data_IF_455199815459
#
_entry.id   IF_455199815459
#
_cell.length_a   1.000
_cell.length_b   1.000
_cell.length_c   1.000
_cell.angle_alpha   90.00
_cell.angle_beta   90.00
_cell.angle_gamma   90.00
#
_symmetry.space_group_name_H-M   'P 1'
#
loop_
_entity.id
_entity.type
_entity.pdbx_description
1 polymer ?
#
# COMPACT_ATOMS: atom_id res chain seq x y z
N UNK A 1 -12.46 -48.12 -13.85
CA UNK A 1 -12.10 -46.82 -14.11
C UNK A 1 -12.37 -46.70 -12.05
N UNK A 2 -13.39 -46.82 -11.62
CA UNK A 2 -13.24 -46.80 -9.93
C UNK A 2 -11.72 -46.58 -9.11
N UNK A 3 -11.16 -47.79 -8.97
CA UNK A 3 -10.05 -47.74 -8.28
C UNK A 3 -8.98 -46.73 -8.61
N UNK A 4 -8.68 -46.34 -9.64
CA UNK A 4 -7.94 -45.03 -9.92
C UNK A 4 -8.68 -43.70 -9.35
N UNK A 5 -9.80 -43.53 -9.54
CA UNK A 5 -10.39 -42.50 -8.93
C UNK A 5 -10.16 -42.40 -6.97
N UNK A 6 -10.49 -43.52 -6.96
CA UNK A 6 -10.19 -43.77 -5.17
C UNK A 6 -8.79 -43.10 -4.70
N UNK A 7 -7.34 -43.86 -5.73
CA UNK A 7 -6.11 -43.61 -5.73
C UNK A 7 -5.56 -42.15 -5.44
N UNK A 8 -6.62 -41.41 -6.71
CA UNK A 8 -6.75 -40.02 -6.59
C UNK A 8 -7.16 -39.14 -5.65
N UNK A 9 -8.55 -39.91 -4.88
CA UNK A 9 -8.65 -39.17 -3.89
C UNK A 9 -8.16 -39.11 -2.81
N UNK A 10 -7.72 -40.54 -2.70
CA UNK A 10 -6.70 -40.72 -1.41
C UNK A 10 -5.80 -40.14 -1.01
N UNK A 11 -4.90 -39.96 -2.34
CA UNK A 11 -3.43 -39.06 -2.55
C UNK A 11 -3.69 -37.74 -2.24
N UNK A 12 -4.92 -37.24 -2.73
CA UNK A 12 -5.43 -35.85 -2.92
C UNK A 12 -6.12 -35.48 -1.21
N UNK A 13 -6.43 -36.62 -0.40
CA UNK A 13 -6.97 -36.79 1.15
C UNK A 13 -5.39 -36.85 1.79
N UNK A 14 -4.55 -37.23 1.77
CA UNK A 14 -3.42 -36.89 1.90
C UNK A 14 -2.30 -36.21 2.18
N UNK A 15 -2.30 -35.18 1.01
CA UNK A 15 -2.05 -33.99 0.78
C UNK A 15 -2.80 -33.38 1.41
N UNK A 16 -3.88 -32.94 1.93
CA UNK A 16 -4.60 -32.13 2.22
C UNK A 16 -4.57 -32.30 4.53
N UNK A 17 -4.50 -33.82 4.47
CA UNK A 17 -3.95 -33.55 5.73
C UNK A 17 -2.36 -33.81 6.32
N UNK A 18 -1.63 -33.23 5.42
CA UNK A 18 -0.48 -33.09 5.16
C UNK A 18 -0.31 -31.75 6.19
N UNK A 19 0.35 -31.99 7.38
CA UNK A 19 0.90 -31.31 8.35
C UNK A 19 1.60 -29.53 7.53
N UNK A 20 2.42 -29.85 6.35
CA UNK A 20 3.09 -28.96 5.79
C UNK A 20 2.04 -28.19 5.47
N UNK A 21 0.90 -28.67 4.63
CA UNK A 21 -0.16 -27.61 3.82
C UNK A 21 -0.66 -26.62 4.83
N UNK A 22 -1.37 -27.33 6.34
CA UNK A 22 -1.44 -26.46 7.33
C UNK A 22 -0.73 -25.24 7.81
N UNK A 23 0.66 -25.77 8.05
CA UNK A 23 2.11 -24.79 7.96
C UNK A 23 1.86 -23.45 6.83
N UNK A 24 1.78 -23.81 5.79
CA UNK A 24 2.13 -22.94 5.11
C UNK A 24 0.53 -21.92 5.31
N UNK A 25 -0.81 -22.64 5.48
CA UNK A 25 -1.59 -21.82 5.39
C UNK A 25 -1.67 -20.54 7.12
N UNK A 26 -1.21 -21.19 7.71
CA UNK A 26 -0.64 -20.58 8.88
C UNK A 26 -0.24 -19.07 8.33
N UNK A 27 1.14 -19.74 7.48
CA UNK A 27 2.28 -18.52 6.89
C UNK A 27 1.23 -17.89 6.43
N UNK A 28 0.57 -17.56 5.51
CA UNK A 28 -0.53 -17.51 4.55
C UNK A 28 -1.49 -16.43 5.42
N UNK A 29 -1.50 -16.76 6.25
CA UNK A 29 -2.75 -16.10 7.33
C UNK A 29 -2.28 -14.96 7.78
N UNK A 30 -0.72 -15.30 8.69
CA UNK A 30 0.16 -14.18 9.00
C UNK A 30 0.63 -12.90 8.37
N UNK A 31 0.69 -13.43 6.66
CA UNK A 31 0.90 -12.57 5.83
C UNK A 31 -0.51 -11.70 5.68
N UNK A 32 -1.17 -11.95 5.17
CA UNK A 32 -2.53 -11.69 5.55
C UNK A 32 -3.21 -10.63 6.19
N UNK A 33 -2.68 -10.96 7.48
CA UNK A 33 -3.29 -10.48 8.82
C UNK A 33 -2.09 -9.30 9.29
N UNK A 34 -1.21 -9.26 8.50
CA UNK A 34 0.05 -8.06 8.41
C UNK A 34 -0.27 -7.21 7.63
N UNK A 35 -0.90 -7.58 6.36
CA UNK A 35 -1.71 -6.69 5.08
C UNK A 35 -3.26 -5.58 5.64
N UNK A 36 -3.57 -7.06 6.13
CA UNK A 36 -5.16 -6.00 6.77
C UNK A 36 -5.36 -4.86 7.26
N UNK A 37 -4.68 -4.39 8.39
CA UNK A 37 -4.48 -3.16 8.73
C UNK A 37 -4.03 -2.10 8.01
N UNK A 38 -3.88 -2.39 6.79
CA UNK A 38 -3.59 -1.21 5.96
C UNK A 38 -5.25 -0.34 5.43
N UNK A 39 -5.37 0.97 5.29
CA UNK A 39 -6.45 1.36 5.28
C UNK A 39 -6.25 2.81 4.24
N UNK A 40 -6.67 3.41 3.84
CA UNK A 40 -6.14 4.41 2.64
C UNK A 40 -7.76 5.46 3.56
N UNK A 41 -7.79 6.67 3.60
CA UNK A 41 -8.92 7.20 3.96
C UNK A 41 -8.95 8.74 3.16
N UNK A 42 -9.87 9.16 2.66
CA UNK A 42 -10.12 10.51 2.04
C UNK A 42 -10.58 11.23 3.34
N UNK A 43 -9.87 12.28 3.17
CA UNK A 43 -10.27 13.71 4.30
C UNK A 43 -10.05 15.07 3.59
N UNK A 44 -11.10 16.51 3.97
CA UNK A 44 -10.94 17.24 3.09
C UNK A 44 -10.06 18.21 3.79
N UNK A 45 -8.87 18.41 2.83
CA UNK A 45 -7.26 19.38 2.90
C UNK A 45 -7.49 19.95 4.02
N UNK A 46 -6.67 19.48 5.27
CA UNK A 46 -6.78 20.17 6.45
C UNK A 46 -5.34 21.36 6.62
N UNK A 47 -4.04 21.26 5.71
CA UNK A 47 -2.68 21.74 5.36
C UNK A 47 -2.78 22.45 4.56
N UNK A 48 -1.91 23.32 4.36
CA UNK A 48 -0.77 23.88 3.26
C UNK A 48 0.25 23.09 2.62
N UNK A 49 -0.15 22.55 1.47
CA UNK A 49 1.54 21.92 0.87
C UNK A 49 1.70 22.05 0.70
N UNK A 50 3.49 21.71 0.83
CA UNK A 50 4.75 22.87 -0.53
C UNK A 50 3.84 23.11 -1.64
N UNK A 51 3.08 22.19 -2.44
CA UNK A 51 2.86 22.65 -3.31
C UNK A 51 1.32 23.63 -3.80
N UNK A 52 0.82 24.08 -3.10
CA UNK A 52 -0.02 24.91 -2.55
C UNK A 52 0.11 26.19 -2.76
N UNK A 53 1.67 27.01 -2.14
CA UNK A 53 2.41 28.02 -1.83
C UNK A 53 3.09 28.55 -2.35
N UNK A 54 3.61 29.37 -2.98
CA UNK A 54 4.57 30.38 -3.25
C UNK A 54 4.84 31.03 -2.34
N UNK A 55 6.07 30.50 -1.42
CA UNK A 55 6.17 30.55 -0.40
C UNK A 55 7.36 31.84 -0.37
N UNK A 56 8.40 32.33 -1.29
CA UNK A 56 8.83 33.76 -1.45
C UNK A 56 7.81 34.96 -1.63
N UNK A 57 6.55 34.74 -2.78
CA UNK A 57 5.51 35.66 -2.65
C UNK A 57 4.69 35.77 -1.92
N UNK A 58 4.11 34.53 -0.62
CA UNK A 58 3.64 34.46 0.25
C UNK A 58 4.15 35.35 1.58
N UNK A 59 5.67 35.18 1.64
CA UNK A 59 7.14 35.71 2.80
C UNK A 59 6.52 37.67 2.21
N UNK A 60 6.55 38.14 1.08
CA UNK A 60 6.26 39.47 0.34
C UNK A 60 4.86 39.98 0.87
N UNK A 61 3.92 39.09 0.88
CA UNK A 61 2.68 39.83 0.90
C UNK A 61 2.68 39.86 2.22
N UNK A 62 2.87 38.61 3.05
CA UNK A 62 2.61 38.65 4.49
C UNK A 62 3.26 39.78 5.50
N UNK A 63 4.68 40.37 5.21
CA UNK A 63 5.27 41.32 5.81
C UNK A 63 4.92 42.45 5.31
N UNK A 64 4.17 42.63 4.25
CA UNK A 64 3.83 44.09 3.25
C UNK A 64 2.14 44.34 4.69
N UNK A 65 1.36 43.47 4.33
CA UNK A 65 -0.12 43.26 5.01
C UNK A 65 0.32 43.39 6.47
N UNK A 66 1.20 43.32 7.13
CA UNK A 66 1.66 43.56 8.44
C UNK A 66 2.15 44.72 9.43
N UNK A 67 2.62 45.81 8.12
CA UNK A 67 2.40 47.17 7.93
C UNK A 67 1.46 48.06 7.82
N UNK A 68 -0.13 47.17 7.09
CA UNK A 68 -1.35 47.77 7.25
C UNK A 68 -1.15 48.95 8.54
N UNK A 69 -2.41 50.07 8.16
CA UNK A 69 -3.53 50.23 8.97
C UNK A 69 -4.45 49.81 9.62
N UNK A 70 -5.05 49.12 8.46
CA UNK A 70 -6.71 48.64 8.42
C UNK A 70 -6.38 47.14 8.70
N UNK A 71 -7.74 46.38 9.17
CA UNK A 71 -7.86 45.43 9.41
C UNK A 71 -7.41 43.94 7.47
N UNK A 72 -6.38 43.63 7.93
CA UNK A 72 -6.51 42.58 6.48
C UNK A 72 -6.11 41.04 6.96
N UNK A 73 -6.27 40.06 5.95
CA UNK A 73 -6.35 38.69 6.36
C UNK A 73 -4.19 38.44 6.47
N UNK A 74 -3.24 39.59 5.56
CA UNK A 74 -2.25 39.05 6.36
C UNK A 74 -2.04 39.66 7.40
N UNK A 75 -2.53 40.85 8.28
CA UNK A 75 -2.34 41.54 9.41
C UNK A 75 -3.16 40.84 10.78
N UNK A 76 -3.64 39.75 10.16
CA UNK A 76 -4.29 38.81 11.05
C UNK A 76 -3.33 37.74 11.72
N UNK A 77 -3.31 37.05 10.31
CA UNK A 77 -2.33 35.63 10.49
C UNK A 77 -1.17 36.54 11.25
N UNK A 78 -0.35 37.45 10.92
CA UNK A 78 0.93 38.12 11.41
C UNK A 78 0.53 38.13 13.23
N UNK A 79 -0.58 38.63 13.57
CA UNK A 79 -0.74 38.94 14.91
C UNK A 79 -0.86 37.46 15.37
N UNK A 80 -1.46 36.03 15.10
CA UNK A 80 -1.81 35.14 15.55
C UNK A 80 -1.00 34.31 15.76
N UNK A 81 0.57 34.63 14.67
CA UNK A 81 1.84 33.97 14.51
C UNK A 81 2.43 34.01 15.68
N UNK A 82 3.41 33.24 16.37
CA UNK A 82 4.61 33.10 17.17
C UNK A 82 5.55 34.12 16.57
N UNK A 83 6.55 34.63 17.49
CA UNK A 83 7.75 35.62 17.55
C UNK A 83 8.67 34.68 16.85
N UNK A 84 8.93 33.68 16.68
CA UNK A 84 10.07 32.83 16.10
C UNK A 84 9.91 32.54 14.57
N UNK A 85 8.24 32.50 14.34
CA UNK A 85 7.86 32.59 12.72
C UNK A 85 7.76 33.83 12.21
N UNK A 86 7.49 35.12 12.98
CA UNK A 86 7.72 36.30 12.52
C UNK A 86 9.28 36.98 12.60
N UNK A 87 9.87 36.38 13.03
CA UNK A 87 11.28 36.61 13.07
C UNK A 87 11.88 36.01 11.73
N UNK A 88 11.66 34.57 11.21
CA UNK A 88 11.94 34.22 10.10
C UNK A 88 11.32 34.60 8.72
N UNK A 89 10.63 35.54 8.95
CA UNK A 89 9.44 36.26 7.86
C UNK A 89 10.44 37.29 7.73
N UNK A 90 11.09 38.36 9.07
CA UNK A 90 11.48 39.09 8.79
C UNK A 90 13.50 39.12 8.05
N UNK A 91 13.71 38.19 8.31
CA UNK A 91 14.69 37.54 7.87
C UNK A 91 15.31 37.14 6.45
N UNK A 92 14.02 36.51 6.22
CA UNK A 92 14.31 36.17 4.81
C UNK A 92 13.47 37.67 3.95
N UNK A 93 12.95 38.37 4.48
CA UNK A 93 12.22 40.07 3.71
C UNK A 93 13.90 40.68 3.63
N UNK A 94 14.86 40.54 4.28
CA UNK A 94 15.78 41.27 4.49
C UNK A 94 16.90 40.58 3.59
N UNK A 95 17.16 39.67 3.08
CA UNK A 95 17.76 38.87 2.03
C UNK A 95 17.86 39.21 0.75
N UNK A 96 18.92 39.11 0.59
CA UNK A 96 19.54 39.97 -0.93
C UNK A 96 18.57 38.66 -2.14
N UNK A 97 18.66 37.11 -1.79
CA UNK A 97 19.09 36.51 -3.01
C UNK A 97 17.33 35.86 -1.98
N UNK A 98 16.01 36.40 -2.59
CA UNK A 98 14.76 36.29 -2.02
C UNK A 98 13.82 34.79 -2.84
N UNK A 99 14.90 34.03 -3.99
CA UNK A 99 14.61 32.75 -4.45
C UNK A 99 15.07 31.55 -3.94
N UNK A 100 15.82 31.77 -2.93
CA UNK A 100 16.26 30.57 -3.02
C UNK A 100 16.04 30.24 -1.18
N UNK A 101 15.23 29.58 -0.80
CA UNK A 101 14.80 29.17 0.42
C UNK A 101 15.32 27.62 0.18
N UNK A 102 16.17 27.28 1.18
CA UNK A 102 16.54 25.85 1.42
C UNK A 102 15.66 25.02 1.98
N UNK A 103 15.64 23.74 1.51
CA UNK A 103 14.70 22.84 1.60
C UNK A 103 13.54 22.86 3.18
N UNK A 104 14.90 22.92 3.81
CA UNK A 104 14.73 23.07 5.55
C UNK A 104 14.02 24.25 6.23
N UNK A 105 14.41 25.49 5.81
CA UNK A 105 13.56 26.57 5.49
C UNK A 105 12.25 26.61 5.74
N UNK A 106 12.17 26.02 4.20
CA UNK A 106 10.70 25.97 3.37
C UNK A 106 9.95 24.81 4.26
N UNK A 107 10.37 23.69 4.62
CA UNK A 107 9.99 22.63 5.82
C UNK A 107 9.21 23.56 6.86
N UNK A 108 10.32 23.93 7.57
CA UNK A 108 10.17 25.32 9.05
C UNK A 108 8.63 26.03 8.92
N UNK A 109 9.17 26.85 7.39
CA UNK A 109 8.16 27.65 7.51
C UNK A 109 6.74 27.02 7.16
N UNK A 110 6.40 26.11 6.52
CA UNK A 110 5.59 25.28 5.86
C UNK A 110 5.00 24.93 7.55
N UNK A 111 5.54 24.20 8.15
CA UNK A 111 5.19 23.98 9.86
C UNK A 111 4.56 24.89 10.48
N UNK A 112 5.45 25.92 10.45
CA UNK A 112 4.47 27.42 11.20
C UNK A 112 3.23 27.25 10.65
N UNK A 113 3.25 27.94 8.99
CA UNK A 113 2.01 28.00 8.51
C UNK A 113 0.19 26.74 9.25
N UNK A 114 1.05 25.77 9.03
CA UNK A 114 -0.05 24.64 9.42
C UNK A 114 -0.04 24.34 10.44
N UNK A 115 0.84 24.95 12.08
CA UNK A 115 0.28 25.65 13.06
C UNK A 115 -0.52 26.12 13.65
N UNK A 116 -0.78 27.82 12.13
CA UNK A 116 -1.39 28.31 12.83
C UNK A 116 -2.75 28.17 12.36
N UNK A 117 -3.14 27.21 11.24
CA UNK A 117 -3.96 26.66 10.89
C UNK A 117 -5.53 25.94 12.13
N UNK A 118 -4.07 25.58 12.42
CA UNK A 118 -5.31 24.72 14.29
C UNK A 118 -5.69 25.99 14.65
N UNK A 119 -5.19 27.10 15.14
CA UNK A 119 -5.75 28.29 15.65
C UNK A 119 -6.88 28.80 15.37
N UNK A 120 -8.10 28.73 16.63
CA UNK A 120 -9.91 29.40 16.51
C UNK A 120 -9.45 30.74 16.54
N UNK A 121 -8.75 31.69 16.98
CA UNK A 121 -8.41 32.38 17.14
C UNK A 121 -8.11 33.34 15.17
N UNK A 122 -7.35 32.44 14.15
CA UNK A 122 -7.69 33.28 13.01
C UNK A 122 -8.23 34.05 12.56
N UNK A 123 -9.51 33.63 12.42
CA UNK A 123 -10.81 33.89 11.88
C UNK A 123 -11.31 34.89 12.95
N UNK A 124 -11.50 37.00 12.30
CA UNK A 124 -11.99 37.53 12.54
C UNK A 124 -12.77 38.18 11.65
N UNK A 125 -14.44 38.49 11.65
CA UNK A 125 -14.54 38.67 10.81
C UNK A 125 -14.45 40.30 10.26
N UNK A 126 -13.95 41.37 10.67
CA UNK A 126 -13.74 42.49 10.42
C UNK A 126 -12.00 42.56 9.55
N UNK A 127 -11.16 40.90 9.74
CA UNK A 127 -9.91 40.88 8.46
C UNK A 127 -10.26 40.31 7.52
N UNK A 128 -11.76 39.74 7.57
CA UNK A 128 -12.08 38.85 5.84
C UNK A 128 -13.53 39.68 5.35
N UNK A 129 -13.82 41.15 5.93
CA UNK A 129 -14.80 41.73 5.61
C UNK A 129 -14.85 42.07 3.68
N UNK A 130 -13.51 42.39 3.56
CA UNK A 130 -13.01 43.47 2.28
C UNK A 130 -12.69 41.84 1.29
N UNK A 131 -12.30 40.98 1.44
CA UNK A 131 -12.38 39.46 0.87
C UNK A 131 -13.89 38.74 0.00
N UNK A 132 -13.35 38.14 -0.97
CA UNK A 132 -14.02 37.27 -1.46
C UNK A 132 -14.35 35.84 -1.11
N UNK A 133 -15.01 35.72 -0.01
CA UNK A 133 -14.60 33.84 0.45
C UNK A 133 -15.75 33.08 -0.49
N UNK A 134 -15.31 31.95 -0.47
CA UNK A 134 -15.66 31.00 -1.03
C UNK A 134 -17.33 30.57 -0.75
N UNK A 135 -17.72 29.63 -1.63
CA UNK A 135 -19.17 29.18 -1.01
C UNK A 135 -18.77 28.15 0.46
N UNK A 136 -17.39 27.24 0.02
CA UNK A 136 -17.13 26.08 0.88
C UNK A 136 -17.07 26.78 2.56
N UNK A 137 -16.18 28.06 2.30
CA UNK A 137 -15.67 29.13 3.65
C UNK A 137 -17.10 29.33 4.14
N UNK A 138 -17.89 30.19 3.57
CA UNK A 138 -19.12 30.35 3.74
C UNK A 138 -20.00 29.79 4.65
N UNK A 139 -20.41 27.86 3.92
CA UNK A 139 -21.50 27.13 4.91
C UNK A 139 -20.36 26.38 6.11
N UNK A 140 -18.89 26.67 6.01
CA UNK A 140 -18.55 26.49 7.75
C UNK A 140 -18.49 27.25 8.67
N UNK A 141 -18.43 28.37 8.16
CA UNK A 141 -18.53 29.66 9.13
C UNK A 141 -20.04 30.19 9.65
N UNK A 142 -20.97 29.70 8.66
CA UNK A 142 -22.41 29.36 8.80
C UNK A 142 -22.64 28.91 10.49
N UNK A 143 -22.02 28.15 10.30
CA UNK A 143 -21.91 26.48 11.41
C UNK A 143 -21.49 27.58 12.98
N UNK A 144 -21.78 27.18 14.14
CA UNK A 144 -21.59 27.52 15.29
C UNK A 144 -19.93 26.94 15.70
N UNK A 145 -19.39 28.10 15.66
CA UNK A 145 -17.69 28.03 16.05
C UNK A 145 -16.98 27.36 17.10
N UNK A 146 -18.08 27.41 18.50
CA UNK A 146 -17.90 26.15 19.07
C UNK A 146 -17.96 24.84 19.40
N UNK A 147 -18.90 24.61 18.39
CA UNK A 147 -19.11 23.01 18.13
C UNK A 147 -18.44 22.44 16.52
N UNK A 148 -17.40 23.30 16.14
CA UNK A 148 -16.51 23.06 14.94
C UNK A 148 -15.58 22.00 15.76
N UNK A 149 -15.26 20.48 15.27
CA UNK A 149 -14.34 20.20 15.43
C UNK A 149 -12.99 21.15 15.19
N UNK A 150 -11.59 20.28 16.04
CA UNK A 150 -10.13 20.76 15.69
C UNK A 150 -10.09 20.61 13.92
N UNK A 151 -10.36 19.65 13.60
CA UNK A 151 -10.32 19.06 12.15
C UNK A 151 -10.99 19.92 11.37
N UNK A 152 -12.33 20.31 11.64
CA UNK A 152 -12.99 21.33 10.74
C UNK A 152 -12.80 22.95 10.84
N UNK A 153 -11.70 23.12 11.94
CA UNK A 153 -11.20 24.44 12.58
C UNK A 153 -10.15 24.59 11.24
N UNK A 154 -9.13 23.67 11.09
CA UNK A 154 -7.79 23.30 10.42
C UNK A 154 -8.77 23.72 8.50
N UNK A 155 -9.67 23.26 8.51
CA UNK A 155 -10.57 23.48 7.17
C UNK A 155 -10.92 24.29 7.01
N UNK A 156 -11.33 25.49 7.62
CA UNK A 156 -12.08 26.44 7.60
C UNK A 156 -10.59 27.12 7.68
N UNK A 157 -9.84 27.54 8.43
CA UNK A 157 -8.38 28.08 8.39
C UNK A 157 -8.19 28.18 6.88
N UNK A 158 -7.54 27.01 6.69
CA UNK A 158 -7.49 26.47 5.45
C UNK A 158 -8.33 27.21 3.94
N UNK A 159 -9.08 27.16 4.34
CA UNK A 159 -9.97 27.60 3.12
C UNK A 159 -10.05 29.50 3.02
N UNK A 160 -9.81 29.99 4.64
CA UNK A 160 -9.57 31.32 4.85
C UNK A 160 -8.55 31.85 4.22
N UNK A 161 -6.91 30.99 4.25
CA UNK A 161 -6.04 31.61 3.94
C UNK A 161 -6.11 31.51 2.04
N UNK A 162 -6.62 30.46 1.94
CA UNK A 162 -6.91 30.63 0.40
C UNK A 162 -8.18 31.15 -0.36
N UNK A 163 -8.63 31.95 0.37
CA UNK A 163 -9.62 32.73 -0.25
C UNK A 163 -8.60 34.63 0.50
N UNK A 164 -8.07 34.85 0.95
CA UNK A 164 -7.17 35.92 1.31
C UNK A 164 -5.96 36.29 0.79
N UNK A 165 -5.75 34.67 0.39
CA UNK A 165 -3.91 34.99 -0.17
C UNK A 165 -3.98 34.64 -1.78
N UNK A 166 -3.19 35.38 -2.49
CA UNK A 166 -2.95 34.72 -4.20
C UNK A 166 -1.85 34.16 -4.00
N UNK A 167 -1.24 34.14 -2.96
CA UNK A 167 0.40 33.60 -3.11
C UNK A 167 -0.17 31.79 -2.85
N UNK A 168 -1.63 31.56 -2.12
CA UNK A 168 -1.79 30.15 -2.02
C UNK A 168 -2.91 29.55 -3.29
N UNK A 169 -2.92 28.70 -3.46
CA UNK A 169 -3.53 28.00 -4.71
C UNK A 169 -3.74 26.51 -4.00
N UNK A 170 -4.93 26.28 -3.71
CA UNK A 170 -5.03 25.02 -3.07
C UNK A 170 -5.74 24.07 -4.88
N UNK A 171 -4.60 23.34 -4.59
CA UNK A 171 -4.05 22.65 -6.03
C UNK A 171 -4.94 21.12 -5.84
N UNK A 172 -5.32 21.01 -4.32
CA UNK A 172 -6.72 19.57 -4.52
C UNK A 172 -6.85 20.15 -2.99
N UNK A 173 -8.54 19.80 -3.21
CA UNK A 173 -9.21 20.29 -1.74
C UNK A 173 -9.60 18.83 -0.99
N UNK A 174 -8.64 17.71 -1.29
CA UNK A 174 -8.86 16.72 -0.76
C UNK A 174 -7.50 16.18 -0.48
N UNK A 175 -7.51 15.19 0.63
CA UNK A 175 -5.90 15.25 1.65
C UNK A 175 -5.98 13.69 1.78
N UNK A 176 -5.38 12.62 1.51
CA UNK A 176 -5.24 11.41 1.63
C UNK A 176 -4.05 11.02 2.37
N UNK A 177 -4.62 10.22 3.69
CA UNK A 177 -4.07 9.74 4.87
C UNK A 177 -4.34 8.14 4.63
N UNK A 178 -2.87 7.41 4.81
CA UNK A 178 -2.24 5.60 4.94
C UNK A 178 -2.23 5.61 6.04
N UNK A 179 -3.26 5.14 6.82
CA UNK A 179 -3.01 4.45 7.46
C UNK A 179 -2.99 2.96 7.80
N UNK A 180 -1.74 2.67 8.79
CA UNK A 180 -1.57 0.83 9.17
C UNK A 180 -1.89 0.96 10.41
N UNK A 181 -2.85 -0.15 10.84
CA UNK A 181 -3.58 -0.15 12.45
C UNK A 181 -3.68 1.44 12.50
N UNK A 182 -3.26 1.62 13.79
CA UNK A 182 -3.98 3.12 14.58
C UNK A 182 -2.38 4.38 14.04
N UNK A 183 -1.80 3.81 13.30
CA UNK A 183 -0.98 5.01 12.94
C UNK A 183 -0.99 5.66 11.44
N UNK A 184 -0.78 6.98 11.38
CA UNK A 184 -0.48 7.69 10.11
C UNK A 184 0.79 7.48 9.79
N UNK A 185 1.01 6.84 8.62
CA UNK A 185 2.10 6.51 8.46
C UNK A 185 3.24 7.39 7.38
N UNK A 186 1.88 7.79 5.79
CA UNK A 186 2.42 9.04 5.63
C UNK A 186 2.13 10.68 5.84
N UNK A 187 1.36 11.20 6.73
CA UNK A 187 0.96 12.15 6.84
C UNK A 187 0.29 12.46 5.95
N UNK A 188 -0.69 13.65 5.94
CA UNK A 188 -1.79 14.16 5.02
C UNK A 188 -0.91 14.42 3.65
N UNK A 189 -1.00 13.60 2.58
CA UNK A 189 -1.19 13.75 0.87
C UNK A 189 -2.13 14.60 0.21
N UNK A 190 -1.40 15.79 -0.33
CA UNK A 190 -2.17 16.76 -0.78
C UNK A 190 -2.96 16.48 -2.19
N UNK A 191 -3.28 15.33 -2.56
CA UNK A 191 -3.96 14.68 -3.37
C UNK A 191 -4.89 13.45 -3.18
N UNK A 192 -6.05 13.33 -4.17
CA UNK A 192 -7.21 12.68 -3.88
C UNK A 192 -6.56 11.29 -4.39
N UNK A 193 -7.60 10.53 -3.97
CA UNK A 193 -7.19 8.76 -4.54
C UNK A 193 -6.87 8.76 -5.24
N UNK A 194 -7.72 9.24 -6.31
CA UNK A 194 -7.85 8.77 -8.05
C UNK A 194 -6.35 8.99 -8.39
N UNK A 195 -5.95 10.10 -7.94
CA UNK A 195 -4.37 10.10 -8.50
C UNK A 195 -3.13 9.14 -7.70
N UNK A 196 -3.37 8.72 -6.83
CA UNK A 196 -2.96 7.81 -6.17
C UNK A 196 -3.10 6.38 -6.63
N UNK A 197 -4.12 6.00 -7.20
CA UNK A 197 -4.50 4.34 -7.87
C UNK A 197 -3.65 4.03 -9.10
N UNK A 198 -3.14 4.75 -9.73
CA UNK A 198 -2.04 4.45 -10.86
C UNK A 198 -0.79 3.96 -9.87
N UNK A 199 -0.19 4.75 -8.86
CA UNK A 199 1.00 4.34 -8.24
C UNK A 199 0.68 3.54 -6.95
N UNK A 200 -0.55 3.21 -6.60
CA UNK A 200 -1.15 1.95 -6.06
C UNK A 200 -1.39 0.59 -6.56
N UNK A 201 -1.69 0.93 -7.64
CA UNK A 201 -1.56 -0.19 -8.77
C UNK A 201 -0.13 -0.75 -9.19
N UNK A 202 0.27 0.58 -9.59
CA UNK A 202 1.93 -0.56 -9.58
C UNK A 202 2.73 -0.89 -8.59
N UNK A 203 2.75 -0.21 -7.42
CA UNK A 203 3.32 -0.84 -6.63
C UNK A 203 2.56 -2.15 -5.73
N UNK A 204 1.30 -2.07 -6.02
CA UNK A 204 0.71 -3.65 -5.78
C UNK A 204 1.31 -4.67 -6.83
N UNK A 205 1.27 -4.48 -7.77
CA UNK A 205 1.74 -5.24 -9.40
C UNK A 205 3.38 -5.45 -9.17
N UNK A 206 4.32 -4.24 -8.58
CA UNK A 206 5.95 -4.50 -8.20
C UNK A 206 5.72 -5.48 -6.78
N UNK A 207 5.22 -5.94 -6.02
CA UNK A 207 4.31 -6.41 -4.86
C UNK A 207 3.69 -7.79 -5.10
N UNK A 208 3.28 -8.10 -5.75
CA UNK A 208 2.57 -9.52 -6.75
C UNK A 208 3.69 -10.06 -7.31
N UNK A 209 4.41 -9.19 -8.69
CA UNK A 209 5.45 -9.75 -8.94
C UNK A 209 6.43 -10.57 -8.24
N UNK A 210 6.84 -9.94 -7.11
CA UNK A 210 8.06 -10.25 -6.44
C UNK A 210 7.53 -11.18 -5.47
N UNK A 211 6.70 -10.60 -4.70
CA UNK A 211 6.24 -11.79 -3.46
C UNK A 211 5.45 -12.97 -3.76
N UNK A 212 3.79 -12.69 -4.48
CA UNK A 212 3.13 -13.66 -4.99
C UNK A 212 4.27 -14.65 -6.33
N UNK A 213 4.57 -13.56 -7.63
CA UNK A 213 5.01 -13.79 -8.20
C UNK A 213 6.42 -15.29 -7.85
N UNK A 214 7.73 -14.64 -7.71
CA UNK A 214 9.20 -15.13 -7.66
C UNK A 214 9.33 -16.07 -6.55
N UNK A 215 8.84 -15.25 -5.17
CA UNK A 215 8.92 -15.66 -3.95
C UNK A 215 8.04 -16.86 -3.40
N UNK A 216 6.98 -16.79 -3.86
CA UNK A 216 5.88 -17.73 -3.38
C UNK A 216 5.99 -19.10 -4.49
N UNK A 217 6.74 -19.04 -5.90
CA UNK A 217 7.25 -20.14 -6.86
C UNK A 217 8.30 -21.15 -6.04
N UNK A 218 9.42 -20.07 -5.34
CA UNK A 218 10.09 -20.54 -4.98
C UNK A 218 10.10 -21.56 -3.67
N UNK A 219 9.18 -20.90 -2.48
CA UNK A 219 8.99 -21.73 -1.64
C UNK A 219 7.95 -23.05 -1.71
N UNK A 220 7.47 -22.61 -2.83
CA UNK A 220 6.24 -23.44 -3.45
C UNK A 220 7.01 -24.99 -3.94
N UNK A 221 7.76 -24.65 -4.61
CA UNK A 221 8.90 -25.46 -4.77
C UNK A 221 9.55 -25.90 -4.01
N UNK A 222 10.20 -25.09 -2.67
CA UNK A 222 11.22 -26.18 -2.01
C UNK A 222 10.34 -26.98 -0.81
N UNK A 223 9.10 -26.50 -0.79
CA UNK A 223 7.91 -27.12 0.12
C UNK A 223 7.52 -28.74 -0.89
N UNK A 224 7.45 -28.27 -2.16
CA UNK A 224 6.87 -29.96 -2.36
C UNK A 224 7.62 -30.98 -3.35
N UNK A 225 9.11 -30.22 -3.17
CA UNK A 225 10.33 -30.78 -3.20
C UNK A 225 10.38 -32.42 -2.75
N UNK A 226 10.60 -32.52 -1.64
CA UNK A 226 10.51 -34.12 -0.93
C UNK A 226 9.15 -34.98 -1.45
N UNK A 227 8.24 -34.34 -1.69
CA UNK A 227 6.92 -35.04 -1.96
C UNK A 227 7.10 -36.25 -2.98
N UNK A 228 8.12 -36.09 -3.92
CA UNK A 228 8.00 -37.07 -5.32
C UNK A 228 9.35 -38.12 -4.99
N UNK A 229 10.22 -37.91 -4.47
CA UNK A 229 11.40 -38.58 -3.79
C UNK A 229 10.65 -39.55 -2.63
N UNK A 230 10.62 -38.91 -1.59
CA UNK A 230 9.49 -39.84 -0.49
C UNK A 230 8.08 -40.83 -1.03
N UNK A 231 7.88 -40.37 -2.16
CA UNK A 231 6.91 -41.53 -2.67
C UNK A 231 8.09 -42.45 -3.63
N UNK A 232 9.40 -42.77 -3.75
CA UNK A 232 9.94 -43.45 -4.13
C UNK A 232 11.18 -43.91 -3.46
N UNK A 233 11.03 -43.83 -2.33
CA UNK A 233 11.34 -44.29 -1.38
C UNK A 233 11.33 -45.78 -0.68
N UNK A 234 12.19 -47.13 -0.48
CA UNK A 234 11.81 -48.05 -0.35
C UNK A 234 10.89 -48.70 1.11
N UNK A 235 10.01 -48.89 0.95
CA UNK A 235 8.99 -49.43 1.90
C UNK A 235 7.20 -49.23 1.70
N UNK A 236 6.97 -48.00 0.83
CA UNK A 236 5.71 -47.62 0.61
C UNK A 236 5.51 -48.52 -1.04
N UNK A 237 6.48 -48.05 -1.74
CA UNK A 237 6.08 -49.19 -2.96
C UNK A 237 5.73 -50.47 -2.66
N UNK A 238 6.29 -51.45 -1.95
CA UNK A 238 6.41 -52.72 -1.69
C UNK A 238 5.21 -52.99 -0.93
N UNK A 239 4.46 -52.10 -0.19
CA UNK A 239 2.75 -52.38 0.15
C UNK A 239 1.69 -51.81 -0.79
N UNK A 240 2.09 -50.93 -1.48
CA UNK A 240 1.11 -50.55 -2.66
C UNK A 240 1.43 -51.07 -3.84
N UNK A 241 2.26 -52.07 -4.33
CA UNK A 241 2.59 -52.83 -5.40
C UNK A 241 1.87 -54.18 -5.24
N UNK A 242 1.50 -54.66 -3.93
CA UNK A 242 0.38 -55.96 -3.72
C UNK A 242 -0.95 -55.57 -4.21
N UNK A 243 -1.23 -54.24 -4.72
CA UNK A 243 -2.35 -53.84 -6.18
C UNK A 243 -1.81 -53.62 -7.40
N UNK A 244 -2.40 -53.45 -8.40
CA UNK A 244 -1.86 -53.57 -9.98
C UNK A 244 -1.92 -51.87 -10.00
N UNK A 245 -0.72 -51.53 -9.86
CA UNK A 245 -0.94 -49.58 -10.08
C UNK A 245 0.48 -49.61 -10.58
N UNK A 246 0.13 -48.77 -12.25
CA UNK A 246 1.66 -48.72 -12.73
C UNK A 246 2.24 -47.33 -11.99
N UNK A 247 3.77 -47.61 -12.41
CA UNK A 247 5.15 -46.73 -12.29
C UNK A 247 4.23 -45.33 -12.51
N UNK A 248 3.98 -45.08 -13.60
CA UNK A 248 3.64 -43.95 -14.58
C UNK A 248 2.60 -43.33 -13.71
N UNK A 249 1.41 -43.76 -13.53
CA UNK A 249 0.37 -43.24 -12.39
C UNK A 249 0.57 -42.72 -11.43
N UNK A 250 1.28 -43.80 -10.34
CA UNK A 250 1.53 -43.20 -9.02
C UNK A 250 2.64 -41.71 -9.33
N UNK A 251 3.71 -41.63 -10.28
CA UNK A 251 4.27 -40.69 -11.22
C UNK A 251 2.72 -39.28 -11.03
N UNK A 252 2.07 -39.48 -12.07
CA UNK A 252 1.19 -38.30 -12.03
C UNK A 252 0.30 -38.26 -11.04
N UNK A 253 0.10 -38.84 -10.51
CA UNK A 253 -0.98 -38.73 -9.43
C UNK A 253 -0.15 -37.84 -8.44
N UNK A 254 1.27 -38.11 -7.68
CA UNK A 254 2.08 -37.21 -7.15
C UNK A 254 2.21 -35.87 -7.96
N UNK A 255 2.35 -35.71 -8.82
CA UNK A 255 2.36 -34.11 -9.68
C UNK A 255 1.11 -33.77 -9.61
N UNK A 256 0.23 -34.13 -9.89
CA UNK A 256 -1.22 -33.73 -9.35
C UNK A 256 -1.45 -32.83 -8.26
N UNK A 257 -0.93 -34.21 -7.69
CA UNK A 257 -1.20 -33.55 -5.59
C UNK A 257 -0.43 -32.41 -5.59
N UNK A 258 0.80 -32.33 -5.57
CA UNK A 258 1.88 -30.98 -5.95
C UNK A 258 1.48 -30.14 -6.58
N UNK A 259 0.52 -29.85 -7.66
CA UNK A 259 -0.42 -28.86 -8.28
C UNK A 259 -1.32 -28.46 -7.45
N UNK A 260 -2.20 -28.97 -7.41
CA UNK A 260 -3.42 -28.51 -6.39
C UNK A 260 -2.92 -28.47 -4.91
N UNK A 261 -1.75 -28.68 -3.93
CA UNK A 261 -1.54 -28.34 -3.37
C UNK A 261 -0.84 -26.89 -3.77
N UNK A 262 -0.42 -26.12 -4.24
CA UNK A 262 0.03 -25.22 -4.91
C UNK A 262 -0.91 -24.19 -5.05
N UNK A 263 -2.01 -24.67 -6.12
CA UNK A 263 -3.57 -24.34 -6.73
C UNK A 263 -4.59 -24.06 -5.24
N UNK A 264 -4.45 -24.70 -4.28
CA UNK A 264 -5.11 -24.02 -2.80
C UNK A 264 -4.81 -23.22 -2.03
N UNK A 265 -2.79 -23.02 -2.07
CA UNK A 265 -2.16 -21.87 -1.63
C UNK A 265 -2.44 -20.62 -2.12
N UNK A 266 -2.25 -21.07 -3.38
CA UNK A 266 -2.24 -19.76 -4.39
C UNK A 266 -3.87 -19.05 -4.43
N UNK A 267 -4.61 -19.85 -4.69
CA UNK A 267 -5.96 -19.30 -4.14
C UNK A 267 -6.49 -18.57 -2.96
N UNK A 268 -5.73 -18.99 -2.00
CA UNK A 268 -6.15 -18.78 -0.50
C UNK A 268 -5.18 -17.13 -0.72
N UNK A 269 -3.90 -17.13 -0.50
CA UNK A 269 -3.40 -16.27 -0.62
C UNK A 269 -3.96 -15.31 -1.47
N UNK A 270 -3.73 -15.18 -2.79
CA UNK A 270 -4.60 -14.52 -3.85
C UNK A 270 -6.12 -13.46 -3.55
N UNK A 271 -7.04 -14.77 -2.75
CA UNK A 271 -8.21 -14.12 -2.81
C UNK A 271 -8.27 -13.58 -1.41
N UNK A 272 -7.37 -14.23 -0.67
CA UNK A 272 -7.51 -12.85 0.35
C UNK A 272 -6.83 -11.78 0.16
N UNK A 273 -5.61 -11.49 -0.49
CA UNK A 273 -5.57 -10.18 -0.59
C UNK A 273 -6.70 -9.33 -1.51
N UNK A 274 -7.23 -9.73 -2.50
CA UNK A 274 -7.94 -9.39 -2.95
C UNK A 274 -9.86 -9.21 -2.19
N UNK A 275 -9.99 -9.93 -1.22
CA UNK A 275 -10.61 -8.94 -0.19
C UNK A 275 -10.32 -8.19 0.24
N UNK A 276 -9.27 -8.33 1.04
CA UNK A 276 -8.46 -7.42 2.00
C UNK A 276 -8.41 -5.63 0.81
N UNK A 277 -8.19 -5.95 0.08
CA UNK A 277 -8.14 -4.58 -1.23
C UNK A 277 -9.09 -4.29 -1.56
N UNK A 278 -10.42 -4.93 -1.56
CA UNK A 278 -11.89 -4.63 -2.06
C UNK A 278 -12.33 -4.40 -1.03
N UNK A 279 -12.63 -5.03 0.34
CA UNK A 279 -13.00 -4.12 1.76
C UNK A 279 -12.76 -3.30 2.49
N UNK A 280 -11.47 -2.95 2.33
CA UNK A 280 -10.41 -1.89 3.13
C UNK A 280 -10.14 -0.36 2.59
N UNK A 281 -10.12 -1.04 0.99
CA UNK A 281 -9.64 0.30 0.30
C UNK A 281 -10.79 0.63 -0.73
N UNK A 282 -11.42 -0.27 -1.46
CA UNK A 282 -12.65 -0.19 -1.82
C UNK A 282 -12.18 -0.22 -3.59
N UNK A 283 -11.07 -0.96 -3.60
CA UNK A 283 -10.38 -1.35 -4.95
C UNK A 283 -10.76 -2.56 -5.20
N UNK A 284 -12.11 -3.05 -6.40
CA UNK A 284 -12.27 -4.08 -6.99
C UNK A 284 -10.97 -4.53 -8.06
N UNK A 285 -9.72 -4.65 -7.87
CA UNK A 285 -9.17 -5.03 -9.07
C UNK A 285 -9.40 -6.82 -9.31
N UNK A 286 -9.96 -7.19 -10.47
CA UNK A 286 -10.00 -8.25 -10.25
C UNK A 286 -9.36 -9.07 -11.43
N UNK A 287 -8.12 -8.12 -11.88
CA UNK A 287 -7.14 -8.10 -12.56
C UNK A 287 -6.04 -9.53 -11.60
N UNK A 288 -6.20 -9.32 -10.55
CA UNK A 288 -5.42 -9.85 -8.97
C UNK A 288 -5.74 -11.14 -9.22
N UNK A 289 -7.26 -11.67 -9.57
CA UNK A 289 -7.58 -13.25 -9.65
C UNK A 289 -6.96 -13.85 -10.71
N UNK A 290 -6.36 -13.43 -11.98
CA UNK A 290 -5.91 -14.00 -13.34
C UNK A 290 -4.39 -14.25 -12.39
N UNK A 291 -3.73 -14.01 -11.15
CA UNK A 291 -2.60 -14.94 -11.26
C UNK A 291 -2.71 -16.22 -10.78
N UNK A 292 -4.16 -16.44 -10.06
CA UNK A 292 -3.79 -17.59 -9.79
C UNK A 292 -3.66 -18.83 -11.07
N UNK A 293 -4.24 -19.24 -11.96
CA UNK A 293 -3.85 -19.73 -13.52
C UNK A 293 -2.22 -19.33 -13.70
N UNK A 294 -2.20 -18.24 -13.54
CA UNK A 294 -0.61 -17.83 -14.25
C UNK A 294 0.53 -18.20 -13.39
N UNK A 295 0.13 -18.64 -11.49
CA UNK A 295 0.72 -19.21 -11.15
C UNK A 295 0.91 -20.44 -11.15
N UNK A 296 0.04 -20.92 -11.12
CA UNK A 296 0.03 -22.47 -11.42
C UNK A 296 0.42 -22.91 -12.32
N UNK A 297 0.32 -22.40 -13.53
CA UNK A 297 0.98 -22.83 -14.71
C UNK A 297 2.73 -22.48 -14.86
N UNK A 298 3.39 -21.29 -14.09
CA UNK A 298 4.16 -21.11 -14.27
C UNK A 298 4.57 -21.85 -13.31
N UNK A 299 4.46 -22.47 -12.16
CA UNK A 299 4.70 -23.53 -10.85
C UNK A 299 4.90 -25.07 -11.77
N UNK A 300 3.86 -25.08 -12.80
CA UNK A 300 3.72 -26.43 -13.27
C UNK A 300 4.92 -26.96 -14.26
N UNK A 301 5.35 -25.20 -15.18
CA UNK A 301 6.80 -25.60 -15.56
C UNK A 301 8.27 -25.95 -14.68
N UNK A 302 7.99 -24.94 -13.50
CA UNK A 302 9.59 -25.69 -12.84
C UNK A 302 9.22 -26.33 -12.09
N UNK A 303 8.09 -27.57 -11.98
CA UNK A 303 7.49 -28.91 -11.31
C UNK A 303 8.00 -29.75 -11.80
N UNK A 304 7.59 -29.64 -13.50
CA UNK A 304 7.89 -30.72 -14.57
C UNK A 304 9.70 -30.75 -13.89
N UNK A 305 10.51 -29.72 -14.30
CA UNK A 305 11.61 -29.96 -14.17
C UNK A 305 12.33 -30.34 -13.43
N UNK A 306 11.59 -30.26 -12.09
CA UNK A 306 11.89 -30.69 -10.71
C UNK A 306 11.36 -32.06 -10.23
N UNK A 307 10.29 -32.66 -11.44
CA UNK A 307 9.52 -33.73 -11.19
C UNK A 307 10.75 -34.50 -12.07
N UNK A 308 11.49 -34.49 -13.10
CA UNK A 308 11.92 -34.85 -13.85
C UNK A 308 13.55 -35.82 -13.09
N UNK A 309 13.90 -34.33 -12.64
CA UNK A 309 15.16 -34.28 -11.78
C UNK A 309 14.85 -35.23 -10.22
N UNK A 310 14.03 -35.08 -9.58
CA UNK A 310 13.38 -35.82 -8.60
C UNK A 310 13.24 -37.50 -9.34
N UNK A 311 13.15 -37.75 -10.72
CA UNK A 311 12.86 -39.34 -10.62
C UNK A 311 14.23 -40.03 -10.93
N UNK A 312 15.01 -39.02 -11.79
CA UNK A 312 16.70 -39.36 -12.07
C UNK A 312 17.23 -39.57 -11.01
N UNK A 313 17.52 -38.67 -10.08
CA UNK A 313 18.65 -39.05 -8.82
C UNK A 313 17.73 -39.06 -7.38
N UNK A 314 16.62 -39.35 -7.70
CA UNK A 314 15.79 -39.82 -6.23
C UNK A 314 16.00 -39.08 -4.97
N UNK A 315 16.59 -37.69 -5.04
CA UNK A 315 17.36 -37.15 -4.09
C UNK A 315 16.41 -35.78 -4.16
N UNK A 316 15.60 -35.21 -3.14
CA UNK A 316 15.00 -33.93 -2.73
C UNK A 316 15.85 -32.75 -3.05
N UNK A 317 17.28 -32.62 -2.57
CA UNK A 317 18.21 -31.77 -2.57
C UNK A 317 18.50 -30.99 -4.24
N UNK A 318 18.95 -32.44 -5.36
CA UNK A 318 19.22 -32.32 -6.21
C UNK A 318 17.83 -32.20 -7.22
N UNK A 319 16.42 -31.92 -6.95
CA UNK A 319 15.33 -31.89 -7.31
C UNK A 319 15.41 -29.92 -7.59
N UNK A 320 15.73 -29.33 -6.37
CA UNK A 320 16.07 -28.20 -6.07
C UNK A 320 16.79 -27.63 -6.38
N UNK A 321 18.04 -27.94 -6.67
CA UNK A 321 19.22 -27.39 -7.08
C UNK A 321 19.10 -26.99 -8.37
N UNK A 322 18.41 -28.24 -9.14
CA UNK A 322 18.36 -28.28 -10.84
C UNK A 322 17.52 -27.41 -11.32
N UNK A 323 16.06 -27.49 -10.33
CA UNK A 323 15.00 -26.20 -10.87
C UNK A 323 15.69 -24.60 -10.51
N UNK A 324 16.39 -24.67 -9.38
CA UNK A 324 17.20 -23.09 -9.02
C UNK A 324 17.86 -22.73 -10.34
N UNK A 325 18.66 -23.88 -11.54
CA UNK A 325 19.71 -23.66 -11.99
C UNK A 325 19.48 -23.47 -13.07
N UNK A 326 17.91 -24.13 -13.30
CA UNK A 326 16.59 -23.70 -14.67
C UNK A 326 16.11 -22.35 -14.63
N UNK A 327 16.09 -22.00 -13.33
CA UNK A 327 15.41 -20.70 -13.07
C UNK A 327 16.23 -19.42 -13.65
N UNK A 328 17.44 -19.71 -13.26
CA UNK A 328 19.11 -18.95 -13.03
C UNK A 328 18.79 -18.73 -15.01
N UNK A 329 18.95 -20.21 -15.80
CA UNK A 329 19.32 -20.36 -17.20
C UNK A 329 18.05 -19.19 -17.82
N UNK A 330 16.54 -19.05 -17.26
CA UNK A 330 15.89 -18.27 -17.52
C UNK A 330 15.78 -17.06 -17.73
N UNK A 331 16.60 -16.17 -16.34
CA UNK A 331 15.59 -15.50 -15.74
C UNK A 331 17.51 -14.61 -15.53
N UNK A 332 18.77 -15.44 -15.92
CA UNK A 332 19.84 -14.67 -15.58
C UNK A 332 20.54 -14.42 -16.82
#
# INVERSE_FOLDING_TARGET
MRPYWTIIKDSFAEALASRVLWIVFVVLTLILLAVAPLSITEQRASQISPFDIDLPKFISELNQSAQEEEDSPGKRVWEVTDGDFQQRIKNFANQEDRGKLSFREREKLLDGLNTILAQRELYREAAWQNTRLSRATKELLDRDPQKLSTQDIRVVNRLLMLDGFDSIRGNSDEEVHVHYLFWDVTGPLPFGKTLLQPAVDSLLAIILNYLVGTAAIFVSNLVTAPMIPHAFEAGAIDLLLSKPVTRSLLFLVKFFGGSVFILLNSTYLIVGIWLIFGMRLGMWNHSILWCIPILLFQFIVYYSVSAWAAVQWKSPIVSVVITFLFWLACFG
#
